data_IF_086809327290
#
_entry.id   IF_086809327290
#
_cell.length_a   1.000
_cell.length_b   1.000
_cell.length_c   1.000
_cell.angle_alpha   90.00
_cell.angle_beta   90.00
_cell.angle_gamma   90.00
#
_symmetry.space_group_name_H-M   'P 1'
#
loop_
_entity.id
_entity.type
_entity.pdbx_description
1 polymer ?
#
# COMPACT_ATOMS: atom_id res chain seq x y z
N UNK A 1 23.29 16.25 -17.53
CA UNK A 1 23.19 17.10 -16.52
C UNK A 1 22.68 16.51 -15.28
N UNK A 2 23.80 16.78 -14.30
CA UNK A 2 23.66 16.86 -12.88
C UNK A 2 22.20 17.54 -12.42
N UNK A 3 21.53 16.88 -11.34
CA UNK A 3 20.65 17.82 -10.81
C UNK A 3 21.51 18.43 -9.53
N UNK A 4 21.16 20.15 -9.14
CA UNK A 4 21.45 20.56 -8.48
C UNK A 4 21.56 20.00 -6.70
N UNK A 5 22.45 20.03 -5.49
CA UNK A 5 22.15 19.78 -4.62
C UNK A 5 20.70 19.75 -3.77
N UNK A 6 20.32 21.07 -4.23
CA UNK A 6 19.05 21.33 -3.20
C UNK A 6 18.11 20.78 -3.84
N UNK A 7 17.88 19.76 -4.93
CA UNK A 7 17.09 19.03 -5.43
C UNK A 7 16.85 17.91 -4.26
N UNK A 8 17.82 17.45 -3.93
CA UNK A 8 18.13 15.94 -3.81
C UNK A 8 17.54 16.44 -1.89
N UNK A 9 18.02 17.60 -1.72
CA UNK A 9 17.29 17.64 -0.35
C UNK A 9 15.86 18.39 -0.04
N UNK A 10 15.46 18.87 -1.10
CA UNK A 10 14.32 18.90 -0.93
C UNK A 10 13.18 17.35 -1.27
N UNK A 11 13.92 16.54 -1.88
CA UNK A 11 13.31 14.92 -2.19
C UNK A 11 13.11 14.22 -0.81
N UNK A 12 14.38 14.91 -0.01
CA UNK A 12 14.46 13.82 1.38
C UNK A 12 13.73 14.58 2.33
N UNK A 13 13.56 16.00 2.25
CA UNK A 13 12.30 16.17 2.86
C UNK A 13 11.19 15.99 2.83
N UNK A 14 10.63 15.91 1.77
CA UNK A 14 9.72 15.33 1.18
C UNK A 14 9.25 13.69 1.51
N UNK A 15 10.40 13.15 2.01
CA UNK A 15 10.64 11.76 1.82
C UNK A 15 9.96 11.63 3.89
N UNK A 16 10.70 12.64 4.08
CA UNK A 16 10.75 12.51 5.71
C UNK A 16 9.43 12.85 6.39
N UNK A 17 9.16 14.10 5.83
CA UNK A 17 7.28 14.36 6.03
C UNK A 17 6.45 13.88 5.82
N UNK A 18 6.55 12.73 4.38
CA UNK A 18 5.33 12.04 4.25
C UNK A 18 5.61 10.76 5.10
N UNK A 19 7.11 10.13 5.33
CA UNK A 19 7.06 9.13 6.43
C UNK A 19 6.42 9.84 7.69
N UNK A 20 6.92 10.71 8.38
CA UNK A 20 5.94 11.36 9.23
C UNK A 20 4.35 11.25 9.27
N UNK A 21 3.65 11.67 8.52
CA UNK A 21 2.59 11.55 8.10
C UNK A 21 1.85 10.15 8.22
N UNK A 22 2.76 9.05 7.20
CA UNK A 22 2.28 7.53 6.94
C UNK A 22 2.10 7.31 8.05
N UNK A 23 3.54 7.03 9.08
CA UNK A 23 3.40 6.51 10.32
C UNK A 23 2.31 6.88 11.44
N UNK A 24 1.96 8.41 11.78
CA UNK A 24 0.91 8.93 12.32
C UNK A 24 -0.36 8.59 11.88
N UNK A 25 -0.51 8.37 10.56
CA UNK A 25 -2.27 7.82 10.00
C UNK A 25 -2.04 6.55 9.73
N UNK A 26 -1.09 5.72 9.16
CA UNK A 26 -1.43 4.50 9.14
C UNK A 26 -1.37 3.82 10.76
N UNK A 27 -0.58 4.72 11.84
CA UNK A 27 -0.11 3.77 12.89
C UNK A 27 -1.81 4.26 14.24
N UNK A 28 -2.55 5.64 13.80
CA UNK A 28 -3.77 5.65 14.11
C UNK A 28 -4.50 4.88 13.86
N UNK A 29 -4.57 4.28 12.37
CA UNK A 29 -5.72 3.32 11.95
C UNK A 29 -5.53 1.78 12.81
N UNK A 30 -4.15 1.42 13.24
CA UNK A 30 -3.78 0.33 13.51
C UNK A 30 -4.12 0.44 15.50
N UNK A 31 -4.18 1.44 16.14
CA UNK A 31 -4.14 1.69 17.08
C UNK A 31 -5.84 1.68 17.35
N UNK A 32 -7.21 1.88 16.48
CA UNK A 32 -8.32 1.66 16.24
C UNK A 32 -8.98 0.31 16.00
N UNK A 33 -7.77 -0.83 15.49
CA UNK A 33 -8.27 -1.77 15.34
C UNK A 33 -7.69 -2.81 16.34
N UNK A 34 -6.86 -1.75 17.11
CA UNK A 34 -6.31 -3.00 18.35
C UNK A 34 -7.35 -2.84 20.18
N UNK A 35 -7.67 -1.07 19.92
CA UNK A 35 -8.86 -1.19 20.88
C UNK A 35 -10.45 -1.35 20.55
N UNK A 36 -10.44 -1.35 19.27
CA UNK A 36 -12.19 -1.99 19.09
C UNK A 36 -12.17 -3.19 18.71
N UNK A 37 -12.92 -3.97 19.17
CA UNK A 37 -13.20 -5.86 19.11
C UNK A 37 -13.73 -5.99 17.65
N UNK A 38 -15.04 -5.03 17.29
CA UNK A 38 -15.78 -4.71 16.50
C UNK A 38 -15.14 -4.77 15.36
N UNK A 39 -13.98 -3.91 15.00
CA UNK A 39 -13.40 -3.72 13.53
C UNK A 39 -12.44 -5.18 13.24
N UNK A 40 -12.10 -5.64 14.78
CA UNK A 40 -11.84 -6.70 14.11
C UNK A 40 -12.23 -8.31 13.81
N UNK A 41 -13.55 -8.12 14.36
CA UNK A 41 -14.13 -9.23 13.54
C UNK A 41 -15.04 -8.96 12.10
N UNK A 42 -14.85 -7.94 11.88
CA UNK A 42 -15.00 -7.55 10.32
C UNK A 42 -14.20 -7.99 9.35
N UNK A 43 -14.68 -9.29 8.66
CA UNK A 43 -14.14 -9.81 7.62
C UNK A 43 -13.20 -9.06 6.36
N UNK A 44 -14.18 -7.93 5.98
CA UNK A 44 -13.64 -7.54 5.12
C UNK A 44 -12.79 -6.47 5.35
N UNK A 45 -12.49 -5.95 6.41
CA UNK A 45 -11.68 -4.58 7.18
C UNK A 45 -10.21 -5.60 7.24
N UNK A 46 -10.43 -6.71 6.93
CA UNK A 46 -8.71 -7.83 6.87
C UNK A 46 -7.76 -7.69 5.75
N UNK A 47 -8.18 -7.17 4.94
CA UNK A 47 -6.99 -6.75 3.81
C UNK A 47 -6.93 -5.29 3.58
N UNK A 48 -7.75 -4.57 4.36
CA UNK A 48 -7.65 -3.18 4.39
C UNK A 48 -6.31 -3.03 5.71
N UNK A 49 -6.73 -3.55 6.85
CA UNK A 49 -5.66 -3.81 8.01
C UNK A 49 -4.53 -4.48 7.29
N UNK A 50 -4.42 -5.44 6.61
CA UNK A 50 -2.98 -5.70 6.01
C UNK A 50 -2.33 -4.46 5.72
N UNK A 51 -2.83 -4.17 4.81
CA UNK A 51 -2.37 -2.68 3.69
C UNK A 51 -1.81 -1.58 4.81
N UNK A 52 -3.09 -1.36 5.73
CA UNK A 52 -2.34 -0.28 6.84
C UNK A 52 -0.99 -0.88 7.52
N UNK A 53 -0.91 -2.24 8.05
CA UNK A 53 -0.06 -2.70 8.62
C UNK A 53 1.32 -2.42 7.78
N UNK A 54 1.35 -2.87 6.44
CA UNK A 54 2.85 -3.20 5.54
C UNK A 54 3.12 -1.47 5.51
N UNK A 55 1.98 -0.67 5.45
CA UNK A 55 2.44 0.66 4.81
C UNK A 55 3.13 1.41 6.15
N UNK A 56 2.87 0.95 7.34
CA UNK A 56 3.57 1.91 8.74
C UNK A 56 4.51 0.91 8.89
N UNK A 57 5.08 -0.30 8.48
CA UNK A 57 6.02 -0.83 8.47
C UNK A 57 7.27 -0.50 7.76
N UNK A 58 6.79 -0.21 6.05
CA UNK A 58 7.68 0.43 5.27
C UNK A 58 7.79 1.50 5.66
N UNK A 59 7.10 2.79 6.42
CA UNK A 59 7.77 3.97 6.21
C UNK A 59 8.40 3.98 7.92
N UNK A 60 8.69 3.32 8.38
CA UNK A 60 9.33 2.87 9.56
C UNK A 60 10.75 2.57 9.20
N UNK A 61 10.63 1.32 8.48
CA UNK A 61 11.76 0.16 7.92
C UNK A 61 13.07 1.13 7.42
N UNK A 62 12.10 2.26 6.12
CA UNK A 62 12.85 3.07 5.64
C UNK A 62 13.51 4.36 6.54
N UNK A 63 13.27 4.50 7.69
CA UNK A 63 13.78 5.51 8.71
C UNK A 63 15.31 5.64 8.43
N UNK A 64 16.69 4.09 8.36
CA UNK A 64 17.75 4.04 8.55
C UNK A 64 18.02 4.84 6.98
N UNK A 65 17.23 4.14 6.08
CA UNK A 65 17.48 4.86 4.33
C UNK A 65 17.84 6.56 5.00
N UNK A 66 16.69 7.14 4.65
CA UNK A 66 16.43 8.77 5.31
C UNK A 66 17.90 9.26 6.05
N UNK A 67 17.32 8.86 7.21
CA UNK A 67 18.53 9.08 8.27
C UNK A 67 19.71 9.49 7.79
N UNK A 68 20.35 8.51 6.88
CA UNK A 68 21.49 8.14 6.49
C UNK A 68 21.84 9.32 5.64
N UNK A 69 20.58 9.52 4.77
CA UNK A 69 20.90 10.54 3.59
C UNK A 69 20.94 11.91 4.00
N UNK A 70 20.34 12.53 5.31
CA UNK A 70 20.33 13.39 5.89
C UNK A 70 21.61 13.47 6.72
N UNK A 71 21.90 12.91 7.39
CA UNK A 71 23.34 12.99 8.61
C UNK A 71 24.68 13.15 6.93
N UNK A 72 24.35 12.40 6.16
CA UNK A 72 25.61 12.15 5.18
C UNK A 72 25.52 13.75 4.18
N UNK A 73 24.35 14.11 4.30
CA UNK A 73 24.18 15.35 3.15
C UNK A 73 26.15 16.46 2.85
N UNK A 74 25.65 16.70 1.47
CA UNK A 74 27.25 17.27 1.47
C UNK A 74 26.98 18.13 0.43
N UNK A 75 26.75 19.46 0.75
CA UNK A 75 26.37 20.42 -0.71
C UNK A 75 27.94 20.84 -1.67
N UNK A 76 28.85 19.86 -1.27
CA UNK A 76 30.06 20.05 -2.61
C UNK A 76 30.26 18.62 -3.19
N UNK A 77 30.20 17.53 -2.13
CA UNK A 77 30.22 16.09 -2.79
C UNK A 77 29.31 15.28 -2.26
N UNK A 78 28.98 14.52 -2.91
CA UNK A 78 27.74 13.04 -2.34
C UNK A 78 29.04 11.90 -1.95
N UNK A 79 29.65 11.41 -1.01
CA UNK A 79 30.19 10.06 -0.77
C UNK A 79 29.22 9.38 -0.01
N UNK A 80 28.55 8.55 -0.40
CA UNK A 80 27.57 7.84 0.02
C UNK A 80 28.02 6.01 0.08
N UNK A 81 28.10 5.40 1.11
CA UNK A 81 28.30 3.71 1.23
C UNK A 81 27.58 2.63 0.48
N UNK A 82 28.22 2.27 -0.80
CA UNK A 82 26.84 1.19 -1.55
C UNK A 82 26.57 0.33 -0.75
N UNK A 83 27.06 -0.30 0.11
CA UNK A 83 26.13 -1.42 0.81
C UNK A 83 25.09 -0.97 1.90
N UNK A 84 25.28 0.01 2.66
CA UNK A 84 24.65 1.01 3.48
C UNK A 84 23.01 1.13 3.09
N UNK A 85 23.71 1.88 1.87
CA UNK A 85 22.75 2.45 0.44
C UNK A 85 21.42 1.17 0.26
N UNK A 86 22.15 0.31 -0.48
CA UNK A 86 21.27 -1.02 -0.89
C UNK A 86 20.84 -2.01 0.12
N UNK A 87 21.36 -1.61 1.28
CA UNK A 87 20.59 -2.82 2.57
C UNK A 87 19.54 -1.81 3.13
N UNK A 88 19.94 -0.30 3.74
CA UNK A 88 18.29 0.32 3.83
C UNK A 88 17.59 0.56 3.03
N UNK A 89 17.89 0.53 1.90
CA UNK A 89 16.70 0.62 0.53
C UNK A 89 15.97 -0.68 0.30
N UNK A 90 16.50 -1.77 0.76
CA UNK A 90 15.55 -3.11 0.35
C UNK A 90 14.18 -3.32 0.80
N UNK A 91 14.02 -2.92 1.90
CA UNK A 91 12.61 -2.37 1.98
C UNK A 91 11.99 -1.75 1.14
N UNK A 92 12.10 -0.59 0.12
CA UNK A 92 11.52 -0.20 -0.83
C UNK A 92 11.09 -1.43 -2.03
N UNK A 93 11.76 -2.25 -2.07
CA UNK A 93 11.91 -2.95 -3.12
C UNK A 93 10.55 -4.37 -2.66
N UNK A 94 10.56 -5.09 -1.43
CA UNK A 94 9.67 -5.66 -0.73
C UNK A 94 8.09 -5.09 -0.84
N UNK A 95 8.77 -3.79 -0.29
CA UNK A 95 7.09 -3.36 0.09
C UNK A 95 6.30 -3.09 -1.35
N UNK A 96 7.36 -2.22 -2.48
CA UNK A 96 6.56 -1.98 -3.66
C UNK A 96 5.77 -3.66 -4.30
N UNK A 97 6.63 -4.22 -4.30
CA UNK A 97 5.30 -6.15 -4.65
C UNK A 97 4.90 -6.06 -3.34
N UNK A 98 4.61 -5.86 -2.72
CA UNK A 98 3.32 -6.39 -1.48
C UNK A 98 2.28 -5.67 -1.83
N UNK A 99 2.80 -4.16 -2.13
CA UNK A 99 1.81 -3.60 -2.13
C UNK A 99 0.96 -3.29 -4.01
N UNK A 100 1.84 -4.20 -4.72
CA UNK A 100 1.16 -4.53 -5.89
C UNK A 100 0.40 -5.96 -6.20
N UNK A 101 1.12 -6.73 -5.14
CA UNK A 101 0.43 -8.33 -4.94
C UNK A 101 -1.43 -7.87 -4.31
N UNK A 102 -0.87 -6.68 -3.64
CA UNK A 102 -2.11 -6.71 -2.59
C UNK A 102 -3.26 -5.85 -3.36
N UNK A 103 -2.82 -4.99 -4.42
CA UNK A 103 -3.59 -4.36 -4.76
C UNK A 103 -4.25 -5.22 -5.76
N UNK A 104 -3.77 -6.10 -6.21
CA UNK A 104 -3.92 -7.41 -7.62
C UNK A 104 -4.91 -8.34 -7.16
N UNK A 105 -4.81 -8.58 -5.65
CA UNK A 105 -5.91 -9.53 -4.53
C UNK A 105 -6.79 -8.61 -4.21
N UNK A 106 -7.06 -7.41 -3.63
CA UNK A 106 -7.90 -6.53 -3.84
C UNK A 106 -8.52 -6.75 -5.13
N UNK A 107 -8.29 -6.33 -6.46
CA UNK A 107 -9.40 -6.34 -7.83
C UNK A 107 -9.81 -7.92 -7.70
N UNK A 108 -9.10 -8.58 -7.54
CA UNK A 108 -9.77 -9.91 -7.69
C UNK A 108 -10.38 -10.26 -6.41
N UNK A 109 -10.33 -10.13 -5.04
CA UNK A 109 -11.29 -10.38 -4.53
C UNK A 109 -12.75 -9.64 -4.91
N UNK A 110 -12.82 -8.54 -5.38
CA UNK A 110 -14.46 -7.89 -5.64
C UNK A 110 -14.56 -8.85 -7.16
N UNK A 111 -14.13 -8.81 -7.90
CA UNK A 111 -14.70 -9.51 -9.39
C UNK A 111 -15.10 -10.64 -8.47
N UNK A 112 -14.79 -11.17 -7.36
CA UNK A 112 -14.96 -12.44 -7.23
C UNK A 112 -16.30 -11.99 -6.16
N UNK A 113 -16.30 -11.01 -5.51
CA UNK A 113 -18.04 -10.81 -4.74
C UNK A 113 -18.87 -10.31 -5.66
N UNK A 114 -18.60 -10.11 -7.07
CA UNK A 114 -19.70 -9.16 -8.05
C UNK A 114 -20.00 -10.53 -8.40
N UNK A 115 -19.29 -11.21 -9.06
CA UNK A 115 -19.74 -12.40 -10.19
C UNK A 115 -20.09 -13.64 -9.24
N UNK A 116 -19.17 -13.86 -7.96
CA UNK A 116 -19.77 -15.67 -7.61
C UNK A 116 -19.92 -15.64 -6.25
N UNK A 117 -21.18 -14.64 -5.84
CA UNK A 117 -21.18 -14.07 -4.11
C UNK A 117 -21.73 -15.11 -3.76
N UNK A 118 -21.90 -16.14 -4.18
CA UNK A 118 -22.20 -17.69 -2.62
C UNK A 118 -20.11 -18.20 -2.84
N UNK A 119 -19.96 -18.69 -3.15
CA UNK A 119 -18.82 -18.73 -3.44
C UNK A 119 -17.82 -18.32 -2.72
N UNK A 120 -18.13 -16.48 -2.87
CA UNK A 120 -17.21 -15.61 -1.97
C UNK A 120 -17.86 -15.67 -0.72
N UNK A 121 -19.20 -15.86 0.22
CA UNK A 121 -19.78 -15.99 1.33
C UNK A 121 -18.50 -17.53 1.65
N UNK A 122 -18.13 -18.14 1.38
CA UNK A 122 -17.70 -19.45 1.97
C UNK A 122 -16.24 -19.52 1.85
N UNK A 123 -15.90 -18.31 0.91
CA UNK A 123 -14.17 -18.13 0.96
C UNK A 123 -13.55 -17.72 2.13
N UNK A 124 -12.57 -18.59 2.57
CA UNK A 124 -11.66 -18.37 4.09
C UNK A 124 -10.43 -17.16 4.30
N UNK A 125 -11.41 -16.24 4.04
CA UNK A 125 -11.00 -14.51 3.86
C UNK A 125 -9.48 -14.44 4.76
N UNK A 126 -8.98 -14.95 6.52
CA UNK A 126 -7.89 -15.16 6.96
C UNK A 126 -6.71 -15.86 5.91
N UNK A 127 -7.18 -16.99 5.31
CA UNK A 127 -6.14 -17.50 4.54
C UNK A 127 -5.78 -17.01 3.17
N UNK A 128 -6.88 -16.39 2.58
CA UNK A 128 -6.74 -15.25 1.35
C UNK A 128 -6.23 -14.39 1.36
N UNK A 129 -5.66 -13.52 2.84
CA UNK A 129 -4.88 -12.50 3.41
C UNK A 129 -3.79 -12.87 3.70
N UNK A 130 -3.50 -13.53 3.76
CA UNK A 130 -2.14 -14.51 4.89
C UNK A 130 -1.46 -15.04 3.30
N UNK A 131 -2.38 -15.21 2.60
CA UNK A 131 -1.66 -16.40 1.22
C UNK A 131 -0.95 -15.05 0.28
N UNK A 132 -1.89 -13.85 0.24
CA UNK A 132 -1.45 -12.93 -0.40
C UNK A 132 -0.14 -11.71 0.11
N UNK A 133 0.03 -12.12 1.60
CA UNK A 133 1.42 -11.27 2.29
C UNK A 133 2.56 -12.04 1.80
N UNK A 134 2.42 -13.28 1.90
CA UNK A 134 3.07 -14.55 1.91
C UNK A 134 3.61 -14.53 -0.18
N UNK A 135 2.86 -14.28 -0.60
CA UNK A 135 3.18 -14.61 -2.11
C UNK A 135 4.15 -12.60 -2.20
N UNK A 136 3.49 -11.67 -1.71
CA UNK A 136 3.84 -10.42 -1.66
C UNK A 136 5.51 -10.47 -1.07
N UNK A 137 5.57 -11.08 -0.01
CA UNK A 137 6.96 -11.46 0.34
C UNK A 137 7.85 -12.15 -0.03
N UNK A 138 7.24 -12.80 -0.50
CA UNK A 138 8.07 -14.24 -1.56
C UNK A 138 8.80 -13.42 -2.77
N UNK A 139 8.41 -12.70 -3.42
CA UNK A 139 8.39 -11.89 -4.62
C UNK A 139 9.13 -10.87 -4.53
N UNK A 140 8.71 -10.23 -2.94
CA UNK A 140 9.93 -9.03 -2.82
C UNK A 140 11.47 -9.55 -2.11
N UNK A 141 11.62 -10.17 -1.47
CA UNK A 141 12.75 -11.34 -0.94
C UNK A 141 13.27 -12.05 -2.39
N UNK A 142 12.78 -12.88 -3.54
CA UNK A 142 13.25 -12.99 -4.25
C UNK A 142 14.13 -11.84 -5.30
N UNK A 143 13.60 -10.75 -5.48
CA UNK A 143 13.59 -9.41 -6.11
C UNK A 143 15.11 -8.87 -5.24
N UNK A 144 14.91 -8.77 -3.72
CA UNK A 144 15.96 -8.57 -2.90
C UNK A 144 17.32 -9.21 -3.09
N UNK A 145 16.90 -10.75 -2.99
CA UNK A 145 18.45 -11.86 -3.39
C UNK A 145 19.01 -11.18 -4.49
N UNK A 146 18.05 -11.13 -5.49
CA UNK A 146 18.75 -11.01 -6.91
C UNK A 146 19.11 -9.66 -6.81
N UNK A 147 19.11 -8.54 -6.12
CA UNK A 147 19.52 -6.98 -6.25
C UNK A 147 20.69 -7.45 -5.71
N UNK A 148 20.86 -7.80 -4.20
CA UNK A 148 22.21 -8.07 -3.68
C UNK A 148 23.02 -8.93 -4.54
N UNK A 149 22.79 -10.03 -4.69
CA UNK A 149 23.63 -10.89 -6.33
C UNK A 149 24.01 -10.43 -7.29
N UNK A 150 23.73 -9.47 -8.15
CA UNK A 150 23.78 -8.56 -9.08
C UNK A 150 24.91 -7.48 -8.84
N UNK A 151 25.13 -7.08 -7.34
CA UNK A 151 25.37 -5.77 -7.20
C UNK A 151 27.04 -5.84 -6.77
N UNK A 152 28.23 -5.23 -7.87
CA UNK A 152 29.25 -5.36 -7.25
C UNK A 152 29.37 -4.04 -5.99
N UNK A 153 29.84 -4.15 -4.77
CA UNK A 153 30.28 -3.34 -4.08
C UNK A 153 31.54 -2.37 -4.01
N UNK A 154 32.17 -2.77 -5.31
CA UNK A 154 33.46 -1.89 -5.39
C UNK A 154 33.38 -0.47 -5.89
N UNK A 155 32.49 -0.42 -6.68
CA UNK A 155 32.37 0.91 -7.35
C UNK A 155 31.65 1.85 -6.62
N UNK A 156 32.86 2.51 -6.22
CA UNK A 156 32.26 4.12 -5.10
C UNK A 156 31.43 5.29 -6.53
N UNK A 157 30.84 5.59 -6.18
CA UNK A 157 29.77 6.57 -7.10
C UNK A 157 29.65 7.81 -6.58
N UNK A 158 30.29 8.95 -7.13
CA UNK A 158 30.67 10.33 -6.72
C UNK A 158 29.14 10.71 -6.97
N UNK A 159 28.65 12.03 -6.62
CA UNK A 159 27.00 12.45 -7.06
C UNK A 159 26.10 12.34 -7.40
N UNK A 160 25.65 10.92 -7.00
CA UNK A 160 25.08 10.70 -7.21
C UNK A 160 23.86 10.40 -5.93
N UNK A 161 23.28 11.08 -5.85
CA UNK A 161 22.16 10.54 -4.11
C UNK A 161 20.81 9.66 -4.40
N UNK A 162 20.56 8.80 -5.31
CA UNK A 162 19.75 8.19 -5.72
C UNK A 162 20.06 6.58 -5.86
N UNK A 163 18.95 5.52 -5.28
CA UNK A 163 19.79 4.36 -5.04
C UNK A 163 19.67 3.86 -6.07
N UNK A 164 18.89 4.00 -7.42
CA UNK A 164 19.46 3.37 -8.62
C UNK A 164 20.60 3.90 -8.93
N UNK A 165 21.59 4.37 -8.78
CA UNK A 165 22.74 4.79 -8.84
C UNK A 165 23.72 3.44 -8.74
N UNK A 166 23.26 2.96 -7.45
CA UNK A 166 24.29 1.82 -6.89
C UNK A 166 24.10 0.47 -7.00
N UNK A 167 22.75 0.18 -8.14
CA UNK A 167 22.61 -0.66 -8.72
C UNK A 167 23.18 -1.05 -9.87
N UNK A 168 22.99 -2.61 -10.26
CA UNK A 168 23.43 -2.85 -12.02
C UNK A 168 22.59 -2.67 -12.80
N UNK A 169 22.50 -1.80 -13.60
CA UNK A 169 21.64 -1.81 -14.90
C UNK A 169 20.97 -3.07 -15.28
N UNK A 170 21.05 -3.76 -15.40
CA UNK A 170 20.76 -5.26 -15.68
C UNK A 170 19.53 -5.85 -14.61
N UNK A 171 19.94 -5.04 -13.76
CA UNK A 171 19.16 -5.41 -12.14
C UNK A 171 17.83 -4.90 -11.83
N UNK A 172 18.14 -2.63 -12.53
CA UNK A 172 17.07 -1.87 -12.34
C UNK A 172 15.99 -2.21 -13.71
N UNK A 173 16.84 -2.87 -14.89
CA UNK A 173 15.81 -3.01 -16.45
C UNK A 173 14.92 -4.40 -15.52
N UNK A 174 15.42 -4.76 -14.79
CA UNK A 174 14.45 -6.45 -14.49
C UNK A 174 13.48 -6.31 -13.78
N UNK A 175 13.88 -4.97 -12.53
CA UNK A 175 12.74 -5.16 -11.76
C UNK A 175 11.91 -4.25 -12.11
N UNK A 176 12.18 -2.95 -13.09
CA UNK A 176 11.37 -2.38 -14.07
C UNK A 176 10.37 -2.71 -14.46
N UNK A 177 10.93 -3.80 -15.69
CA UNK A 177 9.72 -4.84 -16.18
C UNK A 177 8.91 -5.71 -15.77
N UNK A 178 9.75 -6.33 -14.41
CA UNK A 178 9.33 -6.65 -14.03
C UNK A 178 7.22 -6.56 -13.14
N UNK A 179 8.03 -5.06 -12.32
CA UNK A 179 6.94 -4.00 -12.35
C UNK A 179 5.92 -3.77 -13.48
N UNK A 180 6.38 -3.12 -13.91
CA UNK A 180 5.69 -2.84 -15.64
C UNK A 180 4.23 -3.93 -15.63
N UNK A 181 5.10 -4.93 -16.22
CA UNK A 181 3.84 -6.19 -16.15
C UNK A 181 3.08 -6.29 -15.17
N UNK A 182 3.51 -6.52 -13.97
CA UNK A 182 2.21 -6.39 -12.94
C UNK A 182 1.34 -5.57 -12.73
N UNK A 183 1.71 -4.24 -12.82
CA UNK A 183 1.53 -3.32 -13.03
C UNK A 183 0.21 -3.08 -14.47
N UNK A 184 0.22 -3.43 -15.18
CA UNK A 184 -0.71 -3.49 -16.32
C UNK A 184 -1.59 -4.18 -16.28
N UNK A 185 -1.51 -5.33 -15.50
CA UNK A 185 -2.35 -6.48 -15.28
C UNK A 185 -3.65 -6.37 -14.06
N UNK A 186 -2.80 -5.49 -13.01
CA UNK A 186 -3.11 -4.91 -12.37
C UNK A 186 -4.88 -3.82 -12.45
N UNK A 187 -3.55 -2.99 -13.58
CA UNK A 187 -4.66 -1.58 -14.02
C UNK A 187 -6.01 -2.35 -15.06
N UNK A 188 -5.61 -3.78 -15.71
CA UNK A 188 -6.63 -4.43 -16.28
C UNK A 188 -7.64 -4.98 -15.59
N UNK A 189 -7.70 -5.54 -14.41
CA UNK A 189 -8.28 -5.75 -13.03
C UNK A 189 -9.47 -4.76 -12.90
N UNK A 190 -8.65 -3.72 -12.35
CA UNK A 190 -9.24 -2.53 -11.74
C UNK A 190 -10.24 -1.91 -13.02
N UNK A 191 -10.15 -2.23 -14.40
CA UNK A 191 -11.13 -1.73 -15.42
C UNK A 191 -11.98 -2.76 -15.23
N UNK A 192 -12.19 -3.72 -15.12
CA UNK A 192 -13.06 -4.76 -15.52
C UNK A 192 -13.66 -4.56 -13.73
N UNK A 193 -13.08 -4.70 -12.99
CA UNK A 193 -13.86 -4.11 -11.58
C UNK A 193 -14.94 -3.33 -12.00
N UNK A 194 -14.46 -1.92 -11.97
CA UNK A 194 -15.28 -0.75 -12.75
C UNK A 194 -16.35 -0.94 -13.83
N UNK A 195 -15.75 -2.23 -14.47
CA UNK A 195 -17.24 -2.12 -15.75
C UNK A 195 -18.21 -3.29 -14.92
N UNK A 196 -17.77 -3.81 -14.23
CA UNK A 196 -18.98 -5.11 -13.26
C UNK A 196 -19.71 -4.56 -12.27
N UNK A 197 -18.89 -3.21 -11.78
CA UNK A 197 -19.70 -2.35 -10.82
C UNK A 197 -20.37 -1.42 -11.47
N UNK A 198 -20.38 -0.74 -12.23
CA UNK A 198 -21.83 -0.05 -12.97
C UNK A 198 -22.95 -1.15 -13.84
N UNK A 199 -21.98 -2.64 -14.05
CA UNK A 199 -23.60 -2.92 -14.86
C UNK A 199 -24.15 -3.31 -13.68
N UNK A 200 -23.57 -4.07 -12.29
CA UNK A 200 -24.12 -4.01 -11.29
C UNK A 200 -25.22 -3.33 -10.44
N UNK A 201 -24.70 -1.56 -10.30
CA UNK A 201 -25.42 -0.28 -10.16
C UNK A 201 -26.53 -0.09 -11.15
N UNK A 202 -26.43 -0.56 -12.13
CA UNK A 202 -27.55 -0.64 -13.49
C UNK A 202 -28.40 -2.01 -13.05
N UNK A 203 -28.41 -3.29 -12.94
CA UNK A 203 -29.27 -3.99 -12.63
C UNK A 203 -29.75 -4.31 -10.86
N UNK A 204 -29.82 -3.46 -10.47
CA UNK A 204 -30.36 -3.01 -8.84
C UNK A 204 -31.18 -4.00 -8.67
N UNK A 205 -30.68 -4.74 -7.91
CA UNK A 205 -31.34 -6.55 -7.72
C UNK A 205 -32.45 -5.91 -6.30
N UNK A 206 -33.30 -5.99 -7.07
CA UNK A 206 -34.80 -5.78 -6.00
C UNK A 206 -34.72 -6.78 -4.43
N UNK A 207 -34.09 -7.24 -4.39
CA UNK A 207 -34.07 -8.52 -3.37
C UNK A 207 -32.85 -8.36 -2.27
N UNK A 208 -32.19 -7.59 -2.78
CA UNK A 208 -31.05 -7.22 -1.06
C UNK A 208 -31.67 -6.03 -0.04
N UNK A 209 -31.12 -6.14 1.52
CA UNK A 209 -31.81 -5.41 2.38
C UNK A 209 -31.28 -3.97 2.27
N UNK A 210 -31.85 -2.26 2.51
CA UNK A 210 -31.08 -2.03 2.72
C UNK A 210 -29.98 -1.28 3.03
N UNK A 211 -29.73 -2.27 4.37
CA UNK A 211 -28.36 -2.34 5.11
C UNK A 211 -27.30 -3.10 4.29
N UNK A 212 -27.53 -3.89 3.69
CA UNK A 212 -26.87 -4.82 2.76
C UNK A 212 -26.18 -4.05 1.72
N UNK A 213 -27.15 -3.74 1.09
CA UNK A 213 -26.93 -2.27 0.08
C UNK A 213 -26.19 -1.25 0.20
N UNK A 214 -25.97 -0.33 1.61
CA UNK A 214 -25.36 0.46 1.79
C UNK A 214 -24.14 -0.14 2.14
N UNK A 215 -23.75 -0.88 2.96
CA UNK A 215 -22.53 -2.03 3.20
C UNK A 215 -21.62 -2.30 1.99
N UNK A 216 -22.36 -2.86 0.73
CA UNK A 216 -22.05 -3.33 -0.44
C UNK A 216 -21.09 -2.20 -0.75
N UNK A 217 -22.17 -0.74 -1.08
CA UNK A 217 -21.76 0.00 -1.70
C UNK A 217 -20.28 0.72 -1.23
N UNK A 218 -20.36 0.55 -0.12
CA UNK A 218 -19.39 1.45 0.68
C UNK A 218 -17.83 0.72 1.14
N UNK A 219 -18.39 -0.79 0.50
CA UNK A 219 -16.81 -1.39 0.22
C UNK A 219 -16.28 -1.26 -0.97
N UNK A 220 -17.25 -0.96 -1.81
CA UNK A 220 -16.98 -0.67 -3.66
C UNK A 220 -16.60 0.54 -4.09
N UNK A 221 -16.90 1.50 -3.29
CA UNK A 221 -16.69 2.62 -3.27
C UNK A 221 -14.94 3.19 -2.69
N UNK A 222 -14.59 2.09 -1.31
CA UNK A 222 -13.66 1.88 -0.74
C UNK A 222 -12.67 1.71 -1.48
N UNK A 223 -12.66 0.21 -2.11
CA UNK A 223 -11.81 -0.32 -2.91
C UNK A 223 -11.61 0.03 -4.25
N UNK A 224 -12.31 0.95 -4.86
CA UNK A 224 -11.90 1.76 -5.96
C UNK A 224 -11.18 3.03 -5.24
N UNK A 225 -11.23 3.20 -4.57
CA UNK A 225 -10.41 4.65 -4.01
C UNK A 225 -8.95 4.11 -3.80
N UNK A 226 -8.87 2.88 -3.26
CA UNK A 226 -7.25 2.15 -3.30
C UNK A 226 -6.87 2.15 -4.23
N UNK A 227 -7.73 1.81 -5.65
CA UNK A 227 -7.39 1.31 -6.83
C UNK A 227 -7.03 2.55 -7.62
N UNK A 228 -7.78 3.45 -7.61
CA UNK A 228 -7.38 4.76 -8.05
C UNK A 228 -6.33 5.45 -7.56
N UNK A 229 -6.35 5.27 -6.38
CA UNK A 229 -4.85 5.74 -5.44
C UNK A 229 -3.21 5.10 -5.94
N UNK A 230 -3.42 3.73 -6.24
CA UNK A 230 -3.02 2.83 -6.32
C UNK A 230 -2.05 3.43 -7.45
N UNK A 231 -3.27 3.47 -8.83
CA UNK A 231 -3.17 3.64 -9.87
C UNK A 231 -2.10 4.99 -10.23
N UNK A 232 -2.51 6.36 -9.25
CA UNK A 232 -1.78 7.48 -9.89
C UNK A 232 -0.75 7.52 -9.00
N UNK A 233 -0.35 6.90 -7.68
CA UNK A 233 0.95 7.17 -7.27
C UNK A 233 1.85 5.84 -7.53
N UNK A 234 1.19 4.95 -8.18
CA UNK A 234 2.44 3.41 -8.09
C UNK A 234 2.29 3.33 -9.63
N UNK A 235 1.40 3.26 -10.33
CA UNK A 235 1.06 2.05 -11.52
C UNK A 235 1.23 3.40 -12.46
N UNK A 236 0.94 4.73 -12.47
CA UNK A 236 1.52 5.58 -13.48
C UNK A 236 2.77 5.93 -13.41
N UNK A 237 3.27 6.34 -12.19
CA UNK A 237 4.92 6.51 -12.62
C UNK A 237 5.89 5.11 -13.00
N UNK A 238 5.57 4.07 -12.46
CA UNK A 238 6.33 2.75 -12.73
C UNK A 238 6.04 2.34 -14.23
N UNK A 239 4.87 2.72 -14.75
CA UNK A 239 4.82 2.26 -16.31
C UNK A 239 4.86 2.82 -17.37
N UNK A 240 5.16 4.58 -16.83
CA UNK A 240 5.66 5.77 -17.57
C UNK A 240 7.54 5.42 -17.59
N UNK A 241 8.05 5.16 -16.65
CA UNK A 241 9.29 4.76 -16.23
C UNK A 241 9.66 3.71 -17.38
N UNK A 242 8.98 2.26 -17.36
CA UNK A 242 9.52 1.13 -18.07
C UNK A 242 9.32 1.40 -19.93
N UNK A 243 8.40 2.45 -19.94
CA UNK A 243 8.16 2.82 -21.55
C UNK A 243 9.46 3.79 -21.85
N UNK A 244 9.84 4.79 -20.88
CA UNK A 244 10.58 5.13 -21.13
C UNK A 244 12.39 4.91 -21.39
N UNK A 245 12.55 3.62 -20.41
CA UNK A 245 13.55 2.66 -20.56
C UNK A 245 14.05 1.97 -21.47
N UNK A 246 13.13 1.63 -22.15
CA UNK A 246 12.76 0.97 -23.57
C UNK A 246 13.11 1.88 -24.54
N UNK A 247 13.11 3.41 -24.55
CA UNK A 247 13.72 3.98 -25.62
C UNK A 247 14.84 4.84 -25.48
N UNK A 248 15.90 3.68 -24.58
CA UNK A 248 16.76 4.32 -24.33
C UNK A 248 17.53 6.13 -23.19
N UNK A 249 16.86 5.95 -23.23
CA UNK A 249 16.59 7.32 -22.32
C UNK A 249 17.13 6.87 -20.88
N UNK A 250 18.60 7.24 -20.32
CA UNK A 250 18.73 6.75 -18.90
C UNK A 250 17.97 7.55 -17.63
N UNK A 251 16.75 7.79 -18.10
CA UNK A 251 16.22 8.53 -16.78
C UNK A 251 15.47 7.65 -15.52
N UNK A 252 16.09 6.64 -15.66
CA UNK A 252 15.89 6.13 -14.45
C UNK A 252 17.02 5.99 -13.14
N UNK A 253 18.16 6.75 -13.49
CA UNK A 253 19.25 7.85 -12.26
C UNK A 253 18.40 8.43 -11.36
N UNK A 254 17.24 9.26 -12.27
CA UNK A 254 16.60 10.10 -11.52
C UNK A 254 15.36 9.78 -11.07
N UNK A 255 15.12 8.63 -10.86
CA UNK A 255 13.26 8.47 -11.00
C UNK A 255 13.53 7.70 -9.78
N UNK A 256 14.52 7.22 -8.74
CA UNK A 256 14.61 6.10 -8.01
C UNK A 256 13.95 6.57 -6.39
N UNK A 257 14.28 8.18 -6.43
CA UNK A 257 13.61 8.58 -5.21
C UNK A 257 11.55 8.91 -5.13
N UNK A 258 11.18 8.71 -6.66
CA UNK A 258 10.03 8.82 -6.87
C UNK A 258 9.21 7.59 -6.51
N UNK A 259 9.55 6.28 -6.40
CA UNK A 259 9.38 5.35 -6.45
C UNK A 259 9.33 4.94 -4.58
N UNK A 260 10.01 5.52 -3.63
CA UNK A 260 9.79 6.00 -2.23
C UNK A 260 8.62 6.95 -1.90
N UNK A 261 8.54 8.31 -2.58
CA UNK A 261 7.71 9.38 -2.58
C UNK A 261 6.22 8.52 -2.84
N UNK A 262 6.16 8.21 -4.23
CA UNK A 262 4.96 7.45 -4.26
C UNK A 262 4.27 6.32 -3.15
N UNK A 263 5.19 5.42 -2.77
CA UNK A 263 4.46 4.41 -2.05
C UNK A 263 4.17 5.19 -0.53
N UNK A 264 5.01 6.13 -0.36
CA UNK A 264 4.41 6.87 1.25
C UNK A 264 3.36 7.73 0.46
N UNK A 265 2.92 8.81 -0.35
CA UNK A 265 1.79 9.12 -0.59
C UNK A 265 0.31 8.37 -0.88
N UNK A 266 1.09 6.98 -1.33
CA UNK A 266 -0.41 6.02 -1.40
C UNK A 266 -0.56 5.59 -0.11
N UNK A 267 0.25 5.48 0.64
CA UNK A 267 0.16 5.60 2.15
C UNK A 267 -0.54 6.23 2.97
N UNK A 268 -0.43 7.36 2.91
CA UNK A 268 -0.88 8.33 3.76
C UNK A 268 -2.41 8.93 2.82
N UNK A 269 -2.40 8.31 1.64
CA UNK A 269 -3.56 8.77 0.59
C UNK A 269 -4.72 7.61 1.22
N UNK A 270 -4.00 5.77 1.48
CA UNK A 270 -4.59 5.44 1.84
C UNK A 270 -5.23 5.18 3.27
N UNK A 271 -4.89 6.25 4.55
CA UNK A 271 -5.12 6.29 5.58
C UNK A 271 -6.43 7.37 5.56
N UNK A 272 -6.01 8.29 4.55
CA UNK A 272 -7.15 9.56 4.99
C UNK A 272 -8.45 8.48 3.99
N UNK A 273 -8.34 8.13 3.10
CA UNK A 273 -9.43 7.02 2.85
C UNK A 273 -10.23 5.97 3.22
N UNK A 274 -9.22 5.58 4.17
CA UNK A 274 -9.90 4.75 5.25
C UNK A 274 -11.18 5.29 6.12
N UNK A 275 -9.94 6.47 6.55
CA UNK A 275 -11.14 7.44 7.93
C UNK A 275 -12.02 8.33 7.16
N UNK A 276 -12.22 8.21 6.06
CA UNK A 276 -13.53 9.57 5.73
C UNK A 276 -14.05 8.18 5.31
N UNK A 277 -14.16 7.62 3.87
CA UNK A 277 -15.06 6.64 3.49
C UNK A 277 -15.69 5.81 4.07
N UNK A 278 -14.74 5.09 5.28
CA UNK A 278 -15.54 3.70 6.38
C UNK A 278 -16.14 4.39 7.48
N UNK A 279 -17.36 4.23 7.30
CA UNK A 279 -18.35 4.53 8.54
C UNK A 279 -18.13 4.08 9.86
N UNK A 280 -17.97 2.83 10.28
CA UNK A 280 -17.67 2.21 11.33
C UNK A 280 -16.45 2.91 11.84
N UNK A 281 -15.15 3.13 10.98
CA UNK A 281 -13.62 3.76 11.30
C UNK A 281 -14.20 4.59 11.71
N UNK A 282 -14.34 5.96 10.76
CA UNK A 282 -15.06 7.25 11.16
C UNK A 282 -15.66 7.44 12.77
N UNK A 283 -16.72 6.74 12.55
CA UNK A 283 -17.72 6.63 13.83
C UNK A 283 -16.68 5.85 15.18
N UNK A 284 -15.55 4.86 15.03
CA UNK A 284 -14.40 4.72 15.98
C UNK A 284 -13.41 5.95 16.34
N UNK A 285 -12.93 6.33 15.30
CA UNK A 285 -12.09 7.43 15.22
C UNK A 285 -12.57 8.87 15.92
N UNK A 286 -14.38 9.31 15.30
CA UNK A 286 -14.85 10.51 16.00
C UNK A 286 -15.30 10.13 17.76
N UNK A 287 -15.11 8.92 17.76
CA UNK A 287 -15.72 8.40 19.78
C UNK A 287 -14.07 8.61 20.46
N UNK A 288 -13.51 8.19 19.86
CA UNK A 288 -12.11 8.46 20.79
C UNK A 288 -11.54 9.63 20.57
N UNK A 289 -11.81 10.33 19.50
CA UNK A 289 -11.52 12.35 19.50
C UNK A 289 -12.47 12.96 20.81
N UNK A 290 -13.80 12.21 20.94
CA UNK A 290 -14.58 13.24 21.53
C UNK A 290 -14.31 13.16 23.10
N UNK A 291 -13.28 11.64 22.96
CA UNK A 291 -13.22 11.51 24.72
C UNK A 291 -14.09 10.22 25.22
N UNK A 292 -14.63 9.59 24.47
CA UNK A 292 -16.01 8.52 24.73
C UNK A 292 -15.29 7.55 24.70
N UNK A 293 -14.53 7.22 25.49
CA UNK A 293 -14.03 5.58 25.62
C UNK A 293 -14.42 5.52 26.45
N UNK A 294 -16.07 4.36 25.46
CA UNK A 294 -16.81 3.87 26.58
C UNK A 294 -16.50 2.78 25.99
N UNK A 295 -16.12 1.85 26.30
CA UNK A 295 -15.82 0.85 26.42
C UNK A 295 -16.78 0.08 25.62
N UNK A 296 -17.25 -0.44 24.37
CA UNK A 296 -18.35 -1.17 23.47
C UNK A 296 -17.96 -2.33 23.99
N UNK A 297 -17.60 -3.26 25.15
CA UNK A 297 -17.16 -4.11 26.10
C UNK A 297 -18.64 -4.98 26.77
N UNK A 298 -19.85 -4.74 26.30
CA UNK A 298 -21.03 -4.95 26.06
C UNK A 298 -21.38 -5.98 25.45
N UNK A 299 -21.24 -7.60 26.20
CA UNK A 299 -21.85 -8.25 25.86
C UNK A 299 -23.68 -7.98 25.89
N UNK A 300 -24.13 -7.66 24.45
CA UNK A 300 -25.34 -8.33 25.10
C UNK A 300 -25.60 -9.27 24.47
N UNK A 301 -26.01 -10.09 26.43
CA UNK A 301 -26.58 -11.56 25.67
C UNK A 301 -27.86 -11.26 25.99
N UNK A 302 -28.42 -11.35 24.72
CA UNK A 302 -30.07 -10.70 24.79
C UNK A 302 -30.67 -11.65 26.01
N UNK A 303 -31.05 -11.07 27.31
CA UNK A 303 -32.13 -11.54 28.27
C UNK A 303 -33.27 -12.22 27.35
N UNK A 304 -33.24 -13.98 26.87
CA UNK A 304 -34.90 -14.06 26.99
C UNK A 304 -35.63 -13.87 28.12
N UNK A 305 -36.26 -12.90 27.81
CA UNK A 305 -37.44 -12.92 28.73
C UNK A 305 -38.54 -14.03 28.60
N UNK A 306 -38.30 -15.59 28.69
CA UNK A 306 -39.18 -15.87 29.11
C UNK A 306 -40.17 -15.60 30.23
N UNK A 307 -40.94 -15.21 29.77
CA UNK A 307 -42.94 -14.99 30.52
C UNK A 307 -43.59 -15.44 30.10
N UNK A 308 -44.30 -16.13 31.40
CA UNK A 308 -45.64 -16.90 31.33
C UNK A 308 -45.74 -18.38 30.59
N UNK A 309 -45.90 -19.13 31.51
CA UNK A 309 -47.29 -20.30 31.73
C UNK A 309 -48.57 -19.44 31.72
N UNK A 310 -49.49 -20.58 31.67
CA UNK A 310 -50.76 -20.63 31.50
C UNK A 310 -50.76 -21.84 30.67
#
# INVERSE_FOLDING_TARGET
MAMPAWYYLSVDILILTSQALSISGNGFIISLFILFKRLRQNMSLRLLLLLCCTDWVFAVSALPYIIYYVVKWNPIMFDYSPLMIIASGSPLIIQFKINLVVTIAIAVDRLQALRMPVYYRRKNQMLYVWMTLFIGLGMGAFDTVLMFWTTTFDTHVYNCAAIGCFQLAKFRAYWGISNMVLNVFALVLTIWVAYELNGFKSKNPAGLGVREKKQLTQANRLSFGILLISMVFLLVPSTFVGVVDLTHLEIFKKIGPFYIVGLLFAGVSNSVVYITLHAELRKAASGLCKGKLAIETSTTISRVTVFSTA
#
